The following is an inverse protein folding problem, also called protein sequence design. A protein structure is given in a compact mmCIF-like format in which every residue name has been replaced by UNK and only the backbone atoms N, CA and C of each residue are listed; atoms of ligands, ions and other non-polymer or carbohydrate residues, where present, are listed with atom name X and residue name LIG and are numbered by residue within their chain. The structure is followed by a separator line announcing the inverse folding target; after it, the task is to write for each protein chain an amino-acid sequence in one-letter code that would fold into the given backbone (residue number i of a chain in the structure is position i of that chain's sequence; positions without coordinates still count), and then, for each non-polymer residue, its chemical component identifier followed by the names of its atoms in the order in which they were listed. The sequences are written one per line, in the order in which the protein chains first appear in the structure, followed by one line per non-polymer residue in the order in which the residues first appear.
data_IF_446354061637
#
_entry.id   IF_446354061637
#
_cell.length_a   1.000
_cell.length_b   1.000
_cell.length_c   1.000
_cell.angle_alpha   90.00
_cell.angle_beta   90.00
_cell.angle_gamma   90.00
#
_symmetry.space_group_name_H-M   'P 1'
#
loop_
_entity.id
_entity.type
_entity.pdbx_description
1 polymer ?
#
# COMPACT_ATOMS: atom_id res chain seq x y z
N UNK A 1 -10.11 12.52 -13.91
CA UNK A 1 -9.53 12.65 -13.25
C UNK A 1 -8.31 13.53 -13.19
N UNK A 2 -8.31 14.32 -12.53
CA UNK A 2 -6.57 15.11 -12.66
C UNK A 2 -5.85 14.43 -12.02
N UNK A 3 -4.42 14.08 -12.50
CA UNK A 3 -3.24 13.73 -11.90
C UNK A 3 -2.17 14.56 -11.94
N UNK A 4 -1.81 14.06 -10.59
CA UNK A 4 0.04 15.48 -10.48
C UNK A 4 1.02 14.40 -10.35
N UNK A 5 2.09 14.70 -10.98
CA UNK A 5 3.32 13.07 -10.36
C UNK A 5 3.84 12.92 -11.76
N UNK A 6 4.61 12.11 -11.71
CA UNK A 6 5.47 11.58 -12.79
C UNK A 6 4.57 10.39 -13.30
N UNK A 7 5.05 10.30 -14.94
CA UNK A 7 4.02 9.84 -15.87
C UNK A 7 3.68 8.21 -15.50
N UNK A 8 4.41 7.58 -14.95
CA UNK A 8 4.65 6.36 -14.88
C UNK A 8 3.68 5.94 -12.98
N UNK A 9 3.81 7.11 -12.34
CA UNK A 9 3.34 6.95 -10.70
C UNK A 9 2.35 8.06 -10.49
N UNK A 10 1.73 8.50 -11.20
CA UNK A 10 0.34 10.05 -11.23
C UNK A 10 -0.08 9.59 -9.74
N UNK A 11 -0.34 10.60 -8.87
CA UNK A 11 -0.85 10.74 -7.78
C UNK A 11 -2.49 11.63 -8.42
N UNK A 12 -3.76 11.41 -7.84
CA UNK A 12 -4.94 11.86 -8.31
C UNK A 12 -4.99 13.49 -7.16
N UNK A 13 -5.17 14.61 -8.06
CA UNK A 13 -6.03 15.59 -6.82
C UNK A 13 -7.40 15.15 -6.95
N UNK A 14 -7.65 15.01 -5.72
CA UNK A 14 -8.68 14.88 -5.20
C UNK A 14 -9.77 16.15 -5.28
N UNK A 15 -9.28 16.87 -4.85
CA UNK A 15 -10.38 18.22 -4.83
C UNK A 15 -10.58 18.66 -6.06
N UNK A 16 -9.66 18.88 -6.92
CA UNK A 16 -9.82 19.50 -8.80
C UNK A 16 -10.48 18.05 -8.98
N UNK A 17 -10.34 16.82 -8.78
CA UNK A 17 -11.49 15.76 -9.62
C UNK A 17 -12.52 15.77 -9.24
N UNK A 18 -13.10 16.23 -8.16
CA UNK A 18 -13.78 16.61 -7.55
C UNK A 18 -14.61 17.23 -8.26
N UNK A 19 -13.94 18.28 -8.16
CA UNK A 19 -14.51 20.42 -9.07
C UNK A 19 -14.91 19.91 -10.39
N UNK A 20 -13.81 19.11 -11.26
CA UNK A 20 -14.08 18.48 -12.77
C UNK A 20 -15.32 17.71 -12.74
N UNK A 21 -15.16 16.67 -11.71
CA UNK A 21 -16.78 15.58 -12.02
C UNK A 21 -18.33 16.02 -11.79
N UNK A 22 -18.07 17.65 -10.57
CA UNK A 22 -19.25 17.90 -10.43
C UNK A 22 -19.82 18.82 -12.13
N UNK A 23 -18.51 19.58 -12.34
CA UNK A 23 -18.80 20.38 -13.78
C UNK A 23 -19.38 19.23 -14.71
N UNK A 24 -19.01 18.23 -14.75
CA UNK A 24 -19.43 17.05 -15.89
C UNK A 24 -21.02 16.36 -16.14
N UNK A 25 -22.11 17.57 -14.94
CA UNK A 25 -23.29 17.21 -15.21
C UNK A 25 -23.76 15.78 -15.66
N UNK A 26 -23.28 15.00 -14.73
CA UNK A 26 -23.66 13.23 -15.19
C UNK A 26 -24.73 13.02 -14.60
N UNK A 27 -25.95 12.55 -15.40
CA UNK A 27 -27.34 12.44 -14.58
C UNK A 27 -27.08 11.55 -13.85
N UNK A 28 -28.61 11.24 -12.96
CA UNK A 28 -28.32 10.34 -11.77
C UNK A 28 -28.84 9.27 -11.93
N UNK A 29 -29.30 8.86 -13.25
CA UNK A 29 -30.37 7.56 -13.20
C UNK A 29 -28.95 6.46 -14.74
N UNK A 30 -28.03 7.14 -14.80
CA UNK A 30 -27.03 6.94 -15.73
C UNK A 30 -26.12 5.82 -14.87
N UNK A 31 -25.59 4.73 -15.77
CA UNK A 31 -24.91 3.90 -14.87
C UNK A 31 -22.84 4.71 -15.88
N UNK A 32 -21.76 4.73 -14.84
CA UNK A 32 -21.15 5.44 -15.75
C UNK A 32 -19.87 4.34 -15.57
N UNK A 33 -19.33 3.98 -16.60
CA UNK A 33 -18.35 2.63 -17.16
C UNK A 33 -16.74 4.10 -16.86
N UNK A 34 -15.83 3.92 -16.29
CA UNK A 34 -14.56 4.16 -16.33
C UNK A 34 -13.49 3.71 -16.73
N UNK A 35 -12.50 3.35 -16.97
CA UNK A 35 -11.55 3.10 -17.10
C UNK A 35 -10.40 2.88 -15.88
N UNK A 36 -10.65 2.15 -15.07
CA UNK A 36 -9.38 2.03 -13.80
C UNK A 36 -8.01 2.06 -14.53
N UNK A 37 -6.77 2.29 -13.24
CA UNK A 37 -5.39 2.36 -13.59
C UNK A 37 -4.96 3.44 -14.15
N UNK A 38 -5.77 4.53 -15.10
CA UNK A 38 -5.06 5.91 -15.72
C UNK A 38 -6.15 6.96 -15.54
N UNK A 39 -5.59 8.00 -15.50
CA UNK A 39 -5.95 9.37 -15.68
C UNK A 39 -5.31 10.48 -16.26
N UNK A 40 -5.77 11.84 -16.28
CA UNK A 40 -5.52 12.77 -17.26
C UNK A 40 -4.47 13.51 -16.39
N UNK A 41 -3.38 14.06 -16.99
CA UNK A 41 -2.25 15.13 -16.18
C UNK A 41 -3.33 16.94 -16.73
N UNK A 42 -2.68 17.95 -16.21
CA UNK A 42 -2.76 19.11 -16.96
C UNK A 42 -2.64 19.81 -18.02
N UNK A 43 -1.98 18.96 -18.84
CA UNK A 43 -1.80 19.18 -20.46
C UNK A 43 -2.66 18.31 -21.29
N UNK A 44 -3.64 17.26 -20.30
CA UNK A 44 -4.45 16.83 -21.21
C UNK A 44 -3.68 15.38 -21.63
N UNK A 45 -2.78 15.52 -21.20
CA UNK A 45 -1.71 13.49 -21.54
C UNK A 45 -2.37 12.51 -20.65
N UNK A 46 -2.59 11.49 -21.51
CA UNK A 46 -2.99 10.02 -20.70
C UNK A 46 -1.52 9.99 -19.50
N UNK A 47 -1.64 9.55 -18.45
CA UNK A 47 -1.08 9.07 -17.32
C UNK A 47 -1.67 7.59 -16.91
N UNK A 48 -0.82 7.03 -16.45
CA UNK A 48 -0.44 5.72 -15.60
C UNK A 48 -0.59 6.42 -14.16
N UNK A 49 -1.59 5.40 -13.13
CA UNK A 49 -1.48 5.84 -11.54
C UNK A 49 -0.31 4.61 -11.50
N UNK A 50 0.37 3.95 -11.68
CA UNK A 50 1.54 2.88 -11.34
C UNK A 50 -0.04 1.38 -10.48
N UNK A 51 1.13 1.05 -9.20
CA UNK A 51 0.77 -0.47 -9.59
C UNK A 51 -0.48 -0.29 -8.62
N UNK A 52 -1.17 -1.47 -8.87
CA UNK A 52 -2.78 -1.18 -8.27
C UNK A 52 -3.60 0.11 -8.67
N UNK A 53 -3.05 0.47 -9.86
CA UNK A 53 -4.03 1.83 -9.92
C UNK A 53 -5.42 1.61 -10.00
N UNK A 54 -5.45 0.34 -10.83
CA UNK A 54 -7.26 0.26 -10.59
C UNK A 54 -7.88 0.08 -9.45
N UNK A 55 -7.68 -0.25 -7.88
CA UNK A 55 -8.45 -0.23 -7.24
C UNK A 55 -7.98 1.38 -6.30
N UNK A 56 -6.77 1.75 -6.90
CA UNK A 56 -6.82 3.35 -6.46
C UNK A 56 -7.93 4.17 -7.25
N UNK A 57 -8.18 4.06 -8.77
CA UNK A 57 -8.75 4.62 -9.26
C UNK A 57 -9.98 4.75 -8.83
N UNK A 58 -10.57 3.23 -8.49
CA UNK A 58 -12.26 3.39 -7.51
C UNK A 58 -11.74 4.01 -6.52
N UNK A 59 -11.56 4.07 -5.41
CA UNK A 59 -11.31 4.54 -4.28
C UNK A 59 -10.80 5.98 -4.61
N UNK A 60 -10.54 6.65 -4.89
CA UNK A 60 -10.56 7.80 -5.27
C UNK A 60 -11.68 8.50 -6.04
N UNK A 61 -12.19 7.57 -6.96
CA UNK A 61 -13.48 8.23 -7.21
C UNK A 61 -14.46 7.94 -6.51
N UNK A 62 -14.71 7.10 -5.71
CA UNK A 62 -15.57 7.30 -4.41
C UNK A 62 -15.39 8.28 -3.77
N UNK A 63 -13.82 8.59 -3.36
CA UNK A 63 -13.81 9.89 -2.42
C UNK A 63 -14.51 11.31 -3.57
N UNK A 64 -14.12 11.11 -4.20
CA UNK A 64 -14.46 12.50 -5.48
C UNK A 64 -15.92 12.82 -5.65
N UNK A 65 -16.79 11.67 -5.18
CA UNK A 65 -18.39 12.01 -5.01
C UNK A 65 -19.06 11.53 -3.87
N UNK A 66 -18.00 11.54 -2.78
CA UNK A 66 -18.25 11.39 -1.77
C UNK A 66 -19.58 10.12 -1.57
N UNK A 67 -18.48 8.78 -2.12
CA UNK A 67 -19.96 7.21 -2.47
C UNK A 67 -19.81 6.98 -0.82
N UNK A 68 -21.14 6.23 -0.43
CA UNK A 68 -21.60 5.35 0.54
C UNK A 68 -20.58 4.34 0.87
N UNK A 69 -20.74 3.69 -0.40
CA UNK A 69 -19.28 2.83 0.12
C UNK A 69 -18.42 2.56 -1.17
N UNK A 70 -17.17 1.84 -1.10
CA UNK A 70 -16.21 1.52 -2.35
C UNK A 70 -16.04 0.03 -2.86
N UNK A 71 -17.81 -0.50 -3.51
CA UNK A 71 -16.71 -2.07 -3.84
C UNK A 71 -15.62 -2.22 -4.96
N UNK A 72 -14.52 -3.39 -4.05
CA UNK A 72 -13.68 -3.97 -4.93
C UNK A 72 -13.73 -5.25 -5.10
N UNK A 73 -14.18 -5.67 -6.68
CA UNK A 73 -14.45 -7.37 -6.77
C UNK A 73 -13.23 -7.97 -7.65
N UNK A 74 -12.77 -8.89 -6.45
CA UNK A 74 -11.31 -9.66 -6.89
C UNK A 74 -11.84 -11.26 -6.92
N UNK A 75 -10.96 -11.59 -7.28
CA UNK A 75 -10.87 -13.54 -7.16
C UNK A 75 -11.44 -14.34 -5.71
N UNK A 76 -11.13 -13.15 -4.72
CA UNK A 76 -11.10 -14.48 -3.44
C UNK A 76 -12.77 -13.47 -3.04
N UNK A 77 -13.20 -14.49 -1.83
CA UNK A 77 -13.84 -13.87 -1.01
C UNK A 77 -14.20 -12.69 -0.03
N UNK A 78 -12.61 -12.36 0.12
CA UNK A 78 -12.66 -11.35 0.66
C UNK A 78 -11.14 -11.73 1.51
N UNK A 79 -10.94 -10.89 2.53
CA UNK A 79 -9.48 -10.53 3.49
C UNK A 79 -8.99 -12.02 4.05
N UNK A 80 -8.78 -12.89 4.32
CA UNK A 80 -8.84 -14.25 4.97
C UNK A 80 -7.75 -13.75 6.29
N UNK A 81 -7.56 -14.64 7.78
CA UNK A 81 -6.70 -14.82 8.69
C UNK A 81 -5.09 -14.76 8.10
N UNK A 82 -4.76 -15.64 7.47
CA UNK A 82 -4.21 -15.98 6.91
C UNK A 82 -3.81 -16.58 5.38
N UNK A 83 -2.69 -16.69 4.56
CA UNK A 83 -2.77 -17.07 3.20
C UNK A 83 -3.35 -18.76 3.54
N UNK A 84 -4.95 -18.83 2.57
CA UNK A 84 -5.44 -19.93 2.79
C UNK A 84 -5.12 -20.93 2.25
N UNK A 85 -3.87 -20.86 1.43
CA UNK A 85 -3.33 -21.76 0.48
C UNK A 85 -2.56 -22.65 1.08
N UNK A 86 -1.70 -21.76 2.40
CA UNK A 86 -0.50 -22.12 3.18
C UNK A 86 -1.82 -22.92 4.54
N UNK A 87 -2.49 -22.27 4.68
CA UNK A 87 -2.98 -22.66 6.26
C UNK A 87 -4.57 -23.16 5.75
N UNK A 88 -5.09 -24.76 5.55
CA UNK A 88 -6.37 -24.42 5.59
C UNK A 88 -7.59 -23.77 6.67
N UNK A 89 -7.29 -23.95 7.50
CA UNK A 89 -8.41 -23.13 8.77
C UNK A 89 -8.26 -21.35 8.55
N UNK A 90 -7.54 -20.99 7.51
CA UNK A 90 -7.57 -19.72 7.44
C UNK A 90 -9.03 -19.10 7.51
N UNK A 91 -9.42 -18.46 8.05
CA UNK A 91 -10.82 -17.29 8.06
C UNK A 91 -11.38 -16.28 7.52
N UNK A 92 -12.29 -16.33 6.74
CA UNK A 92 -12.70 -15.00 6.45
C UNK A 92 -13.00 -14.20 7.65
N UNK A 93 -12.60 -12.85 7.31
CA UNK A 93 -12.59 -11.64 7.59
C UNK A 93 -13.63 -11.24 7.60
N UNK A 94 -14.69 -10.53 9.01
CA UNK A 94 -16.14 -10.32 8.08
C UNK A 94 -15.78 -8.55 8.02
N UNK A 95 -15.02 -7.92 9.08
CA UNK A 95 -14.34 -6.78 9.34
C UNK A 95 -13.16 -6.73 9.39
N UNK A 96 -12.46 -5.05 8.85
CA UNK A 96 -11.13 -4.85 9.93
C UNK A 96 -11.21 -3.07 9.40
N UNK A 97 -10.55 -2.70 10.62
CA UNK A 97 -10.12 -0.93 10.61
C UNK A 97 -9.53 -0.67 8.91
N UNK A 98 -9.31 0.84 8.68
CA UNK A 98 -8.29 0.99 7.58
C UNK A 98 -6.85 0.84 8.26
N UNK A 99 -6.50 1.22 9.39
CA UNK A 99 -4.86 0.43 9.71
C UNK A 99 -4.89 -0.90 9.78
N UNK A 100 -5.75 -1.67 10.31
CA UNK A 100 -5.27 -3.08 10.05
C UNK A 100 -4.87 -3.47 8.88
N UNK A 101 -5.66 -2.90 7.79
CA UNK A 101 -5.60 -2.92 5.93
C UNK A 101 -4.36 -2.46 5.61
N UNK A 102 -3.85 -1.24 6.24
CA UNK A 102 -2.56 -0.83 5.51
C UNK A 102 -1.42 -1.55 6.31
N UNK A 103 -1.55 -2.32 7.49
CA UNK A 103 -1.00 -2.69 7.90
C UNK A 103 -0.39 -4.35 7.44
N UNK A 104 -1.34 -5.10 7.47
CA UNK A 104 -1.14 -6.05 6.92
C UNK A 104 -0.78 -6.38 4.92
N UNK A 105 -1.51 -5.00 4.13
CA UNK A 105 -0.90 -4.60 2.77
C UNK A 105 0.59 -4.35 3.06
N UNK A 106 1.10 -3.33 4.02
CA UNK A 106 2.48 -2.82 4.42
C UNK A 106 3.54 -4.32 4.15
N UNK A 107 2.75 -5.48 5.26
CA UNK A 107 3.70 -6.68 5.48
C UNK A 107 3.57 -7.99 4.40
N UNK A 108 2.58 -7.76 3.34
CA UNK A 108 2.59 -8.21 2.10
C UNK A 108 1.40 -9.09 1.74
N UNK A 109 0.51 -9.61 2.76
CA UNK A 109 -0.86 -9.61 2.44
C UNK A 109 -1.35 -8.55 1.13
N UNK A 110 -1.91 -9.72 0.15
CA UNK A 110 -2.73 -8.94 -1.18
C UNK A 110 -3.60 -8.57 -0.77
N UNK A 111 -4.07 -7.99 -0.06
CA UNK A 111 -5.51 -7.21 0.21
C UNK A 111 -5.55 -5.94 -0.69
N UNK A 112 -5.41 -5.00 -0.72
CA UNK A 112 -5.43 -3.85 -1.23
C UNK A 112 -4.03 -2.62 -1.35
N UNK A 113 -3.83 -1.99 -2.14
CA UNK A 113 -2.41 -1.40 -2.10
C UNK A 113 -2.36 -0.15 -1.05
N UNK A 114 -1.78 -0.16 -0.40
CA UNK A 114 -1.54 0.96 1.07
C UNK A 114 -2.33 2.47 -0.05
N UNK A 115 -1.60 2.51 -1.07
CA UNK A 115 -2.05 3.85 -1.44
C UNK A 115 -3.82 3.92 -2.02
N UNK A 116 -4.36 2.61 -2.20
CA UNK A 116 -6.28 2.83 -2.31
C UNK A 116 -6.46 2.73 -0.87
N UNK A 117 -6.07 2.27 0.01
CA UNK A 117 -6.63 2.41 1.30
C UNK A 117 -6.60 4.32 2.01
N UNK A 118 -5.73 4.65 1.19
CA UNK A 118 -5.17 6.58 1.88
C UNK A 118 -7.06 6.95 1.95
N UNK A 119 -7.28 6.88 0.16
CA UNK A 119 -8.18 8.32 0.39
C UNK A 119 -9.24 7.79 0.40
N UNK A 120 -9.81 6.23 0.47
CA UNK A 120 -10.96 5.94 1.68
C UNK A 120 -11.11 6.03 3.19
N UNK A 121 -9.71 6.22 3.73
CA UNK A 121 -9.69 6.27 4.93
C UNK A 121 -9.74 7.80 5.32
N UNK A 122 -9.11 8.89 4.24
CA UNK A 122 -9.39 9.69 4.43
C UNK A 122 -10.67 10.65 4.55
N UNK A 123 -11.57 9.94 3.81
CA UNK A 123 -12.64 10.23 3.68
C UNK A 123 -13.90 9.55 4.88
N UNK A 124 -13.52 8.84 4.95
CA UNK A 124 -13.86 7.62 5.96
C UNK A 124 -15.35 6.96 4.97
N UNK A 125 -15.22 6.53 3.68
CA UNK A 125 -15.77 6.15 2.82
C UNK A 125 -15.29 4.26 3.56
N UNK A 126 -16.57 3.72 3.95
CA UNK A 126 -16.28 2.09 4.20
C UNK A 126 -15.82 1.34 2.57
N UNK A 127 -14.85 0.51 2.42
CA UNK A 127 -14.77 -0.40 1.24
C UNK A 127 -14.92 -1.48 1.45
N UNK A 128 -15.69 -2.27 0.73
CA UNK A 128 -15.85 -4.04 0.89
C UNK A 128 -15.50 -4.58 -0.70
N UNK A 129 -14.61 -5.73 0.28
CA UNK A 129 -14.06 -6.59 -0.47
C UNK A 129 -14.65 -7.48 -1.13
N UNK A 130 -15.08 -7.99 -2.33
CA UNK A 130 -16.25 -9.37 -3.06
C UNK A 130 -15.30 -9.95 -3.56
N UNK A 131 -16.15 -11.25 -3.71
CA UNK A 131 -15.53 -12.13 -5.09
C UNK A 131 -16.38 -12.19 -6.23
N UNK A 132 -16.06 -11.99 -7.84
CA UNK A 132 -16.46 -11.84 -8.63
C UNK A 132 -17.19 -13.48 -8.91
N UNK A 133 -16.30 -14.37 -8.65
CA UNK A 133 -16.88 -15.63 -8.94
C UNK A 133 -17.59 -16.23 -7.89
N UNK A 134 -17.96 -15.45 -6.76
CA UNK A 134 -18.86 -15.97 -5.40
C UNK A 134 -19.46 -14.92 -5.09
N UNK A 135 -20.59 -14.22 -5.85
CA UNK A 135 -21.15 -12.61 -5.34
C UNK A 135 -22.01 -12.98 -4.25
N UNK A 136 -22.40 -14.19 -4.01
CA UNK A 136 -23.01 -14.12 -2.17
C UNK A 136 -22.42 -14.34 -0.71
N UNK A 137 -21.16 -14.25 -0.94
CA UNK A 137 -20.18 -14.49 -0.17
C UNK A 137 -20.15 -13.03 0.10
N UNK A 138 -19.98 -12.89 1.83
CA UNK A 138 -20.41 -11.66 2.38
C UNK A 138 -19.33 -10.63 2.29
N UNK A 139 -17.88 -11.12 2.37
CA UNK A 139 -17.19 -9.73 1.60
C UNK A 139 -16.44 -10.16 3.21
N UNK A 140 -15.25 -8.95 2.60
CA UNK A 140 -14.70 -8.22 3.99
C UNK A 140 -14.79 -6.66 4.07
N UNK A 141 -15.47 -6.20 5.04
CA UNK A 141 -15.73 -4.71 5.25
C UNK A 141 -14.44 -3.99 5.46
N UNK A 142 -14.11 -3.05 5.40
CA UNK A 142 -12.93 -2.29 5.67
C UNK A 142 -13.46 -0.84 6.00
N UNK A 143 -13.21 -0.53 7.01
CA UNK A 143 -13.89 0.75 7.94
C UNK A 143 -13.47 1.62 8.86
N UNK A 144 -14.38 2.39 9.63
CA UNK A 144 -13.91 2.75 10.97
C UNK A 144 -14.11 2.09 11.81
N UNK A 145 -13.34 1.53 13.09
CA UNK A 145 -13.22 0.53 14.08
C UNK A 145 -14.52 -0.29 13.83
N UNK A 146 -14.26 -1.26 13.52
CA UNK A 146 -15.52 -2.94 14.50
C UNK A 146 -15.18 -3.34 15.13
N UNK A 147 -16.19 -2.44 16.48
CA UNK A 147 -16.12 -3.32 17.86
C UNK A 147 -16.59 -4.91 18.03
N UNK A 148 -16.72 -5.05 16.63
CA UNK A 148 -17.20 -6.92 16.83
C UNK A 148 -16.18 -8.03 16.65
N UNK A 149 -14.99 -7.43 16.95
CA UNK A 149 -14.15 -8.91 16.93
C UNK A 149 -13.03 -8.29 17.94
N UNK A 150 -13.36 -9.24 19.47
CA UNK A 150 -12.53 -9.20 20.24
C UNK A 150 -11.32 -9.87 20.35
N UNK A 151 -10.74 -10.16 19.19
CA UNK A 151 -9.06 -10.86 18.68
C UNK A 151 -8.34 -9.77 18.59
N UNK A 152 -7.67 -10.29 19.86
CA UNK A 152 -6.18 -9.10 19.62
C UNK A 152 -5.06 -9.29 18.60
N UNK A 153 -5.36 -10.52 17.68
CA UNK A 153 -4.47 -10.58 16.58
C UNK A 153 -5.77 -11.01 15.37
N UNK A 154 -6.11 -10.17 14.33
CA UNK A 154 -6.70 -10.37 13.27
C UNK A 154 -6.08 -11.06 11.72
N UNK A 155 -4.77 -10.73 11.79
CA UNK A 155 -4.46 -11.25 10.97
C UNK A 155 -2.89 -11.63 10.62
N UNK A 156 -2.17 -12.78 10.59
CA UNK A 156 -1.25 -13.02 9.95
C UNK A 156 -0.37 -12.89 8.49
N UNK A 157 0.09 -12.56 8.21
CA UNK A 157 0.86 -12.18 6.87
C UNK A 157 2.34 -12.57 6.52
N UNK A 158 2.61 -12.81 5.73
CA UNK A 158 3.97 -13.14 5.50
C UNK A 158 4.76 -12.44 4.37
N UNK A 159 6.04 -12.07 4.37
CA UNK A 159 7.37 -11.31 3.48
C UNK A 159 8.09 -12.44 2.47
N UNK A 160 7.36 -12.87 2.16
CA UNK A 160 8.88 -13.61 1.54
C UNK A 160 10.07 -13.01 1.04
N UNK A 161 11.10 -13.39 0.54
CA UNK A 161 12.04 -12.78 0.42
C UNK A 161 12.94 -11.62 0.47
N UNK A 162 13.24 -11.94 1.86
CA UNK A 162 14.16 -10.68 2.74
C UNK A 162 15.46 -11.14 2.95
N UNK A 163 15.87 -10.10 2.79
CA UNK A 163 17.56 -10.50 3.56
C UNK A 163 18.05 -9.13 4.41
N UNK A 164 17.94 -10.19 5.27
CA UNK A 164 18.76 -9.24 6.51
C UNK A 164 19.86 -9.04 6.71
N UNK A 165 20.37 -7.42 7.09
CA UNK A 165 22.19 -7.29 7.07
C UNK A 165 22.18 -6.58 8.70
N UNK A 166 23.01 -7.25 9.21
CA UNK A 166 23.41 -6.82 10.26
C UNK A 166 25.02 -5.91 9.77
N UNK A 167 24.52 -4.71 10.55
CA UNK A 167 25.94 -3.61 10.71
C UNK A 167 26.47 -3.54 11.64
N UNK A 168 27.35 -3.20 11.82
CA UNK A 168 28.18 -3.14 14.06
C UNK A 168 29.47 -2.32 13.30
N UNK A 169 29.78 -1.50 14.19
CA UNK A 169 31.45 -0.79 14.14
C UNK A 169 31.11 0.43 15.21
N UNK A 170 32.33 1.03 15.68
CA UNK A 170 32.81 1.45 16.51
C UNK A 170 31.73 2.95 16.57
N UNK A 171 31.81 3.77 15.69
CA UNK A 171 30.79 4.71 15.05
C UNK A 171 29.02 4.58 15.37
N UNK A 172 28.95 3.53 15.72
CA UNK A 172 27.23 3.06 15.82
C UNK A 172 26.50 3.34 17.51
N UNK A 173 28.14 3.34 18.54
CA UNK A 173 27.46 3.89 19.46
C UNK A 173 26.85 5.06 19.61
N UNK A 174 25.74 4.84 20.19
CA UNK A 174 24.29 5.64 20.69
C UNK A 174 23.28 6.16 18.94
N UNK A 175 22.42 7.07 19.51
CA UNK A 175 21.24 6.90 18.27
C UNK A 175 21.60 8.10 17.56
N UNK A 176 22.79 8.89 17.57
CA UNK A 176 23.17 9.60 16.83
C UNK A 176 23.56 9.51 15.60
N UNK A 177 25.02 8.52 16.00
CA UNK A 177 25.60 7.94 14.98
C UNK A 177 24.98 7.12 13.96
N UNK A 178 23.71 5.86 14.32
CA UNK A 178 22.78 5.40 13.67
C UNK A 178 22.17 6.31 12.79
N UNK A 179 21.37 7.12 13.30
CA UNK A 179 20.67 8.22 12.47
C UNK A 179 21.19 8.91 11.27
N UNK A 180 22.55 9.35 11.42
CA UNK A 180 23.32 10.30 10.33
C UNK A 180 23.02 8.97 9.60
N UNK A 181 24.25 7.72 9.85
CA UNK A 181 23.92 6.46 8.97
C UNK A 181 23.20 5.89 8.03
N UNK A 182 21.34 5.86 8.47
CA UNK A 182 19.87 5.98 8.20
C UNK A 182 19.75 7.05 6.87
N UNK A 183 20.37 8.32 7.53
CA UNK A 183 19.33 9.52 6.46
C UNK A 183 21.00 9.72 5.17
N UNK A 184 22.10 8.89 5.54
CA UNK A 184 22.99 9.21 4.67
C UNK A 184 23.34 8.10 3.87
N UNK A 185 23.21 6.90 4.01
CA UNK A 185 23.27 5.66 3.15
C UNK A 185 21.73 5.27 2.52
N UNK A 186 20.91 5.14 2.93
CA UNK A 186 19.64 4.18 2.76
C UNK A 186 18.99 5.33 1.52
N UNK A 187 18.97 6.27 1.06
CA UNK A 187 18.40 7.11 0.54
C UNK A 187 19.63 6.78 -1.19
N UNK A 188 20.56 6.23 -0.44
CA UNK A 188 21.26 6.03 -1.90
C UNK A 188 21.10 4.65 -2.32
N UNK A 189 20.19 3.69 -1.26
CA UNK A 189 20.73 2.16 -1.56
C UNK A 189 19.17 1.70 -2.03
N UNK A 190 18.13 1.15 -2.86
CA UNK A 190 16.84 0.87 -2.93
C UNK A 190 16.25 -0.12 -1.76
N UNK A 191 16.35 0.54 -0.48
CA UNK A 191 16.14 -0.64 0.81
C UNK A 191 15.03 0.27 1.34
N UNK A 192 14.40 -0.83 1.87
CA UNK A 192 13.13 -0.23 2.95
C UNK A 192 13.77 -0.66 4.00
N UNK A 193 13.69 0.16 5.68
CA UNK A 193 13.95 -0.20 6.88
C UNK A 193 12.40 -1.17 7.47
N UNK A 194 12.60 -2.04 8.29
CA UNK A 194 11.30 -2.76 8.73
C UNK A 194 11.71 -2.31 10.34
N UNK A 195 12.94 -2.05 10.89
CA UNK A 195 12.94 -2.03 12.18
C UNK A 195 14.66 -2.10 12.55
N UNK A 196 14.54 -1.41 13.99
CA UNK A 196 16.07 -1.79 14.42
C UNK A 196 15.62 -2.13 16.03
N UNK A 197 16.34 -2.96 16.49
CA UNK A 197 16.47 -3.27 18.04
C UNK A 197 18.17 -3.18 18.39
N UNK A 198 18.43 -2.68 19.73
CA UNK A 198 19.65 -2.26 20.16
C UNK A 198 20.52 -2.25 19.38
N UNK A 199 21.21 -3.65 18.77
CA UNK A 199 22.26 -4.34 18.07
C UNK A 199 21.89 -4.83 16.57
N UNK A 200 20.98 -5.25 16.06
CA UNK A 200 20.91 -5.30 14.58
C UNK A 200 19.51 -4.51 13.72
N UNK A 201 20.24 -3.78 13.08
CA UNK A 201 19.13 -2.77 11.93
C UNK A 201 18.18 -3.86 10.92
N UNK A 202 17.39 -4.29 10.34
CA UNK A 202 16.69 -5.05 9.87
C UNK A 202 16.20 -4.34 8.72
N UNK A 203 16.63 -4.48 7.45
CA UNK A 203 16.45 -4.10 5.96
C UNK A 203 15.55 -5.00 5.52
N UNK A 204 14.78 -4.41 4.61
CA UNK A 204 14.32 -5.23 3.17
C UNK A 204 14.89 -4.91 2.01
N UNK A 205 15.13 -5.62 1.02
CA UNK A 205 15.80 -5.49 -0.43
C UNK A 205 14.51 -6.20 -1.02
N UNK A 206 13.98 -5.27 -2.51
CA UNK A 206 13.15 -6.25 -3.16
C UNK A 206 14.30 -6.95 -4.13
N UNK A 207 13.82 -8.32 -4.03
CA UNK A 207 14.61 -9.43 -5.15
C UNK A 207 15.80 -9.11 -5.99
N UNK A 208 14.81 -8.42 -6.86
CA UNK A 208 15.50 -7.55 -8.45
C UNK A 208 16.58 -6.49 -8.18
N UNK A 209 16.88 -6.21 -7.14
CA UNK A 209 18.73 -5.53 -6.68
C UNK A 209 19.05 -6.56 -5.86
N UNK A 210 19.06 -7.48 -6.10
CA UNK A 210 20.53 -8.55 -5.66
C UNK A 210 20.94 -8.92 -6.80
N UNK A 211 21.88 -8.41 -7.43
CA UNK A 211 22.78 -8.80 -8.13
C UNK A 211 23.75 -9.53 -7.65
N UNK A 212 23.93 -11.01 -7.59
CA UNK A 212 24.66 -11.96 -7.57
C UNK A 212 26.32 -10.92 -7.10
N UNK A 213 26.11 -10.95 -5.98
CA UNK A 213 27.05 -9.72 -5.49
C UNK A 213 28.52 -10.19 -5.34
N UNK A 214 29.64 -10.31 -6.76
CA UNK A 214 31.01 -10.27 -6.27
C UNK A 214 31.54 -8.90 -5.25
N UNK A 215 32.23 -9.38 -4.49
CA UNK A 215 32.56 -8.56 -2.98
C UNK A 215 32.42 -7.18 -2.84
N UNK A 216 31.82 -6.68 -2.64
CA UNK A 216 31.59 -5.02 -2.22
C UNK A 216 32.63 -4.65 -1.30
N UNK A 217 33.55 -4.64 -1.05
CA UNK A 217 34.59 -3.86 -0.15
C UNK A 217 34.02 -2.36 -0.78
N UNK A 218 33.78 -2.16 0.61
CA UNK A 218 33.61 -0.47 0.89
C UNK A 218 34.97 -0.04 1.49
N UNK A 219 35.77 0.83 0.30
CA UNK A 219 37.22 1.19 0.96
C UNK A 219 36.63 2.45 1.80
N UNK A 220 36.51 2.46 3.17
CA UNK A 220 37.01 3.95 3.84
C UNK A 220 38.05 4.55 3.58
N UNK A 221 38.05 5.63 2.51
CA UNK A 221 39.08 6.55 2.79
C UNK A 221 39.29 7.25 3.90
N UNK A 222 40.26 6.76 4.49
CA UNK A 222 40.67 7.88 5.68
C UNK A 222 40.97 9.36 5.26
N UNK A 223 40.55 9.73 5.68
CA UNK A 223 40.90 12.00 5.62
C UNK A 223 41.56 12.23 6.59
N UNK A 224 42.72 11.90 6.94
CA UNK A 224 43.66 12.78 7.68
C UNK A 224 44.15 13.83 7.39
N UNK A 225 44.14 14.90 8.75
CA UNK A 225 44.53 16.31 7.90
C UNK A 225 45.83 16.59 8.05
#
# INVERSE_FOLDING_TARGET
MLAVGHYLESTVDIAESTRRIAASRIPADHMILMAGFTAGNEKGELVVLGRNGSDYSAAVLAACLRADCCEIWTDVDGVYTCDPRQVPDARLLKSMSYQEAMELSYFGAKVLHPRTITPIAQFQIPCLIKNTGNPQAPGTLIGASSDDDDLPVKGISNLNNMAMFSVSGPGMKGMVGMGAWRSRVLPQCRVRHLGSADHPILFRIQHQLLRPAGRLRACATRDAG
#
